data_IF_678575075865
#
_entry.id   IF_678575075865
#
_cell.length_a   1.000
_cell.length_b   1.000
_cell.length_c   1.000
_cell.angle_alpha   90.00
_cell.angle_beta   90.00
_cell.angle_gamma   90.00
#
_symmetry.space_group_name_H-M   'P 1'
#
loop_
_entity.id
_entity.type
_entity.pdbx_description
1 polymer ?
#
# COMPACT_ATOMS: atom_id res chain seq x y z
N UNK A 1 5.71 -18.87 1.31
CA UNK A 1 6.10 -19.40 2.40
C UNK A 1 6.33 -17.97 3.46
N UNK A 2 6.38 -16.58 2.64
CA UNK A 2 6.56 -15.73 3.35
C UNK A 2 5.69 -14.97 4.03
N UNK A 3 4.65 -14.87 3.71
CA UNK A 3 3.26 -14.45 4.32
C UNK A 3 2.84 -14.87 5.32
N UNK A 4 3.33 -15.96 6.09
CA UNK A 4 2.82 -16.79 7.09
C UNK A 4 4.00 -15.95 8.57
N UNK A 5 4.95 -15.60 7.94
CA UNK A 5 5.78 -15.15 8.87
C UNK A 5 5.24 -13.84 9.57
N UNK A 6 4.87 -13.03 8.51
CA UNK A 6 3.87 -11.82 8.83
C UNK A 6 2.62 -11.49 10.56
N UNK A 7 2.54 -12.49 10.87
CA UNK A 7 2.17 -12.23 12.05
C UNK A 7 3.28 -12.31 13.49
N UNK A 8 4.73 -12.97 13.06
CA UNK A 8 5.09 -13.43 14.47
C UNK A 8 6.27 -12.28 14.32
N UNK A 9 6.45 -11.09 13.67
CA UNK A 9 7.93 -10.20 13.82
C UNK A 9 7.11 -9.31 14.55
N UNK A 10 8.60 -8.81 15.71
CA UNK A 10 8.23 -7.60 16.37
C UNK A 10 7.55 -6.44 15.57
N UNK A 11 7.08 -5.24 15.67
CA UNK A 11 6.85 -3.73 15.38
C UNK A 11 8.83 -3.21 15.74
N UNK A 12 9.01 -2.50 14.83
CA UNK A 12 8.66 -1.76 13.45
C UNK A 12 8.52 -3.14 12.30
N UNK A 13 9.05 -3.50 12.47
CA UNK A 13 9.19 -4.98 11.17
C UNK A 13 8.51 -6.00 10.91
N UNK A 14 7.15 -5.67 11.74
CA UNK A 14 5.92 -6.16 11.34
C UNK A 14 5.37 -5.16 10.07
N UNK A 15 5.31 -3.79 10.51
CA UNK A 15 4.73 -2.89 9.05
C UNK A 15 5.59 -3.03 8.41
N UNK A 16 6.67 -2.72 8.06
CA UNK A 16 7.63 -3.01 7.28
C UNK A 16 7.49 -3.81 6.35
N UNK A 17 7.38 -5.09 6.54
CA UNK A 17 6.94 -6.50 5.63
C UNK A 17 5.40 -6.90 5.51
N UNK A 18 4.73 -6.12 6.29
CA UNK A 18 3.02 -5.83 5.88
C UNK A 18 2.96 -5.19 4.60
N UNK A 19 3.38 -3.85 4.82
CA UNK A 19 3.55 -2.82 4.01
C UNK A 19 4.25 -2.91 2.37
N UNK A 20 5.81 -3.85 2.55
CA UNK A 20 6.18 -4.07 1.77
C UNK A 20 5.49 -5.29 0.50
N UNK A 21 4.91 -6.30 1.51
CA UNK A 21 4.35 -6.91 0.55
C UNK A 21 3.09 -6.39 0.04
N UNK A 22 2.24 -5.99 0.39
CA UNK A 22 1.06 -4.94 -0.10
C UNK A 22 1.26 -4.57 -1.20
N UNK A 23 2.68 -3.78 -1.46
CA UNK A 23 3.56 -3.31 -2.37
C UNK A 23 3.10 -4.11 -3.61
N UNK A 24 3.90 -4.93 -3.27
CA UNK A 24 4.39 -6.21 -4.63
C UNK A 24 2.82 -6.88 -4.97
N UNK A 25 2.01 -7.07 -3.89
CA UNK A 25 1.46 -7.46 -4.58
C UNK A 25 0.19 -6.57 -5.47
N UNK A 26 0.11 -5.64 -5.22
CA UNK A 26 -1.02 -4.46 -5.57
C UNK A 26 -0.08 -3.91 -7.22
N UNK A 27 1.61 -3.24 -7.01
CA UNK A 27 1.88 -2.76 -8.32
C UNK A 27 3.57 -2.91 -8.04
N UNK A 28 4.23 -4.62 -7.70
CA UNK A 28 5.77 -4.86 -7.98
C UNK A 28 5.63 -4.65 -9.64
N UNK A 29 5.07 -4.61 -10.62
CA UNK A 29 5.28 -4.09 -12.00
C UNK A 29 5.17 -2.63 -12.76
N UNK A 30 4.88 -2.04 -11.67
CA UNK A 30 5.17 -0.27 -11.68
C UNK A 30 5.87 -0.04 -11.45
N UNK A 31 6.13 1.79 -11.66
CA UNK A 31 7.17 2.32 -11.63
C UNK A 31 7.71 2.84 -10.10
N UNK A 32 8.77 3.15 -9.80
CA UNK A 32 8.99 3.89 -8.22
C UNK A 32 7.63 4.56 -7.76
N UNK A 33 7.39 5.34 -8.53
CA UNK A 33 6.41 6.99 -8.36
C UNK A 33 5.03 5.59 -7.57
N UNK A 34 5.05 4.64 -8.78
CA UNK A 34 3.30 3.91 -8.38
C UNK A 34 3.71 2.99 -7.13
N UNK A 35 4.49 2.44 -7.00
CA UNK A 35 4.77 2.00 -6.09
C UNK A 35 4.47 2.96 -4.20
N UNK A 36 4.97 3.67 -4.21
CA UNK A 36 4.81 5.06 -3.36
C UNK A 36 3.87 5.48 -3.65
N UNK A 37 3.19 5.21 -4.43
CA UNK A 37 1.06 5.89 -4.32
C UNK A 37 0.60 4.83 -3.66
N UNK A 38 0.71 3.40 -3.93
CA UNK A 38 0.01 2.37 -3.24
C UNK A 38 0.20 2.81 -1.53
N UNK A 39 1.67 2.77 -1.46
CA UNK A 39 2.27 2.97 0.05
C UNK A 39 1.86 4.49 0.86
N UNK A 40 1.48 5.34 0.33
CA UNK A 40 0.72 6.32 0.67
C UNK A 40 -0.80 6.26 0.94
N UNK A 41 -1.35 5.40 -0.09
CA UNK A 41 -2.65 4.91 0.31
C UNK A 41 -3.01 4.02 1.67
N UNK A 42 -2.07 3.38 1.77
CA UNK A 42 -1.66 2.38 3.24
C UNK A 42 -1.97 3.36 4.40
N UNK A 43 -0.31 4.24 4.13
CA UNK A 43 0.02 5.22 5.13
C UNK A 43 -1.27 5.83 5.96
N UNK A 44 -2.17 6.56 4.61
CA UNK A 44 -2.91 7.84 4.51
C UNK A 44 -4.32 6.95 5.54
N UNK A 45 -4.65 6.08 5.09
CA UNK A 45 -5.93 4.74 5.83
C UNK A 45 -5.40 4.59 7.55
N UNK A 46 -3.61 4.24 7.91
CA UNK A 46 -3.65 4.27 9.35
C UNK A 46 -3.54 5.34 9.82
N UNK A 47 -2.94 6.22 9.42
CA UNK A 47 -3.39 7.83 10.12
C UNK A 47 -4.92 8.45 10.21
N UNK A 48 -5.39 7.80 8.98
CA UNK A 48 -7.02 8.22 9.43
C UNK A 48 -7.42 7.10 11.15
N UNK A 49 -7.26 6.19 11.29
CA UNK A 49 -7.43 4.92 11.92
C UNK A 49 -8.63 4.46 11.50
N UNK A 50 -8.31 4.04 10.56
CA UNK A 50 -9.46 3.24 9.71
C UNK A 50 -8.73 2.00 9.41
N UNK A 51 -9.76 0.59 10.13
CA UNK A 51 -9.42 -0.54 11.12
C UNK A 51 -8.31 -0.64 11.92
N UNK A 52 -7.49 0.11 12.13
CA UNK A 52 -6.79 -0.12 13.12
C UNK A 52 -5.58 0.61 13.44
N UNK A 53 -4.56 0.76 14.25
CA UNK A 53 -3.68 1.78 14.50
C UNK A 53 -2.18 1.34 13.59
N UNK A 54 -1.88 0.10 13.44
CA UNK A 54 -0.52 -0.04 12.66
C UNK A 54 -0.95 -1.03 11.39
N UNK A 55 0.24 -0.48 10.22
CA UNK A 55 0.25 -0.73 8.96
C UNK A 55 -0.52 -2.12 8.73
N UNK A 56 0.04 -3.56 9.49
CA UNK A 56 -0.70 -4.19 9.17
C UNK A 56 -2.31 -4.54 9.22
N UNK A 57 -2.86 -3.85 10.25
CA UNK A 57 -3.93 -3.54 10.51
C UNK A 57 -4.81 -3.27 9.52
N UNK A 58 -4.28 -2.64 8.63
CA UNK A 58 -5.48 -1.65 6.97
C UNK A 58 -5.13 -2.97 5.98
N UNK A 59 -3.39 -3.06 5.88
CA UNK A 59 -3.87 -3.75 4.90
C UNK A 59 -4.00 -5.31 5.40
N UNK A 60 -4.33 -5.86 6.27
CA UNK A 60 -4.80 -7.35 6.88
C UNK A 60 -6.35 -6.88 6.93
N UNK A 61 -6.97 -5.92 6.40
CA UNK A 61 -8.86 -5.27 6.45
C UNK A 61 -9.27 -6.34 5.55
N UNK A 62 -10.01 -6.96 5.54
CA UNK A 62 -10.95 -7.60 4.51
C UNK A 62 -11.06 -6.98 3.23
N UNK A 63 -10.52 -7.34 2.37
CA UNK A 63 -10.86 -6.99 1.10
C UNK A 63 -10.19 -5.04 0.49
N UNK A 64 -9.29 -5.28 1.59
CA UNK A 64 -8.75 -3.54 1.13
C UNK A 64 -7.69 -3.65 0.37
N UNK A 65 -6.77 -4.90 0.35
CA UNK A 65 -5.99 -5.18 -0.33
C UNK A 65 -5.64 -6.60 -0.86
N UNK A 66 -5.02 -6.75 -1.96
CA UNK A 66 -4.76 -8.41 -2.42
C UNK A 66 -4.25 -9.21 -1.12
N UNK A 67 -3.49 -8.55 0.08
CA UNK A 67 -2.90 -9.51 0.58
C UNK A 67 -4.01 -10.64 1.59
N UNK A 68 -4.90 -9.79 1.60
CA UNK A 68 -6.21 -10.97 2.37
C UNK A 68 -7.05 -11.89 1.26
N UNK A 69 -6.55 -11.38 -0.07
CA UNK A 69 -7.78 -12.55 -0.91
C UNK A 69 -6.34 -13.33 -1.29
N UNK A 70 -5.03 -13.29 -1.48
CA UNK A 70 -3.68 -13.87 -1.34
C UNK A 70 -3.76 -15.49 -0.88
N UNK A 71 -3.48 -16.26 -1.67
CA UNK A 71 -3.46 -17.48 -0.86
C UNK A 71 -2.00 -17.66 0.09
N UNK A 72 -2.41 -17.77 1.45
CA UNK A 72 -1.25 -17.55 1.89
C UNK A 72 0.30 -18.66 2.07
N UNK A 73 -0.36 -19.80 0.64
CA UNK A 73 0.70 -20.56 0.41
C UNK A 73 1.42 -20.49 -0.87
N UNK A 74 0.88 -18.76 -1.03
CA UNK A 74 1.87 -18.03 -2.27
C UNK A 74 3.18 -17.77 -2.42
N UNK A 75 4.15 -18.31 -2.98
CA UNK A 75 5.51 -18.06 -3.22
C UNK A 75 5.71 -16.54 -3.55
N UNK A 76 6.80 -15.75 -3.08
CA UNK A 76 7.30 -14.87 -3.88
C UNK A 76 8.30 -14.61 -4.77
N UNK A 77 7.85 -14.88 -6.40
CA UNK A 77 8.65 -15.82 -7.18
C UNK A 77 9.42 -14.92 -7.31
N UNK A 78 9.61 -13.43 -7.43
CA UNK A 78 10.60 -12.46 -8.03
C UNK A 78 11.29 -11.64 -6.43
N UNK A 79 12.24 -12.08 -6.02
CA UNK A 79 12.65 -11.35 -4.62
C UNK A 79 13.37 -10.23 -4.95
N UNK A 80 14.29 -9.59 -6.58
CA UNK A 80 14.52 -8.30 -6.64
C UNK A 80 13.12 -7.05 -6.08
N UNK A 81 11.95 -7.34 -7.39
CA UNK A 81 10.43 -6.52 -7.16
C UNK A 81 10.24 -6.63 -5.77
N UNK A 82 10.40 -7.79 -4.91
CA UNK A 82 10.12 -7.87 -3.44
C UNK A 82 11.00 -6.67 -2.49
N UNK A 83 12.40 -6.94 -2.64
CA UNK A 83 13.65 -5.88 -2.27
C UNK A 83 13.17 -4.44 -2.42
N UNK A 84 12.83 -4.45 -4.17
CA UNK A 84 12.75 -2.89 -4.19
C UNK A 84 11.33 -2.62 -3.51
N UNK A 85 9.82 -3.04 -3.53
CA UNK A 85 8.67 -2.72 -2.40
C UNK A 85 9.02 -2.95 -1.12
N UNK A 86 9.82 -3.82 -0.74
CA UNK A 86 10.83 -3.31 1.03
C UNK A 86 11.13 -1.96 1.16
N UNK A 87 11.84 -1.66 -0.03
CA UNK A 87 12.84 -0.35 0.11
C UNK A 87 11.78 1.06 0.12
N UNK A 88 10.66 0.71 -0.81
CA UNK A 88 9.82 1.65 -0.73
C UNK A 88 9.10 1.91 0.12
N UNK A 89 8.81 0.39 1.29
CA UNK A 89 7.68 0.79 2.35
C UNK A 89 8.29 1.15 3.43
N UNK A 90 9.83 0.70 3.72
CA UNK A 90 10.66 1.40 4.69
C UNK A 90 10.71 2.89 4.06
N UNK A 91 10.72 3.63 3.35
CA UNK A 91 11.18 4.51 2.85
C UNK A 91 9.20 5.56 3.09
N UNK A 92 8.50 4.88 2.91
CA UNK A 92 7.08 5.43 3.27
C UNK A 92 6.77 5.84 4.62
N UNK A 93 7.44 4.56 5.73
CA UNK A 93 6.93 4.36 6.56
C UNK A 93 7.72 5.40 7.67
N UNK A 94 8.79 5.59 7.17
CA UNK A 94 10.13 6.96 7.42
C UNK A 94 9.32 8.63 7.12
N UNK A 95 9.05 8.31 6.12
CA UNK A 95 8.31 9.69 5.33
C UNK A 95 7.50 9.81 6.12
N UNK A 96 6.25 9.15 6.88
CA UNK A 96 4.94 9.12 7.66
C UNK A 96 5.49 9.33 9.29
N UNK A 97 6.79 9.47 9.62
CA UNK A 97 7.43 10.09 10.50
C UNK A 97 7.33 11.34 10.87
N UNK A 98 7.68 11.64 9.54
CA UNK A 98 8.27 13.21 9.78
C UNK A 98 7.09 14.33 9.97
N UNK A 99 6.89 15.38 10.22
CA UNK A 99 5.83 16.61 10.16
C UNK A 99 5.51 16.67 9.11
N UNK A 100 3.34 16.57 9.09
CA UNK A 100 2.57 16.50 7.36
C UNK A 100 3.26 17.54 6.69
N UNK A 101 3.98 18.63 7.00
CA UNK A 101 4.25 19.76 6.38
C UNK A 101 5.22 19.58 5.31
N UNK A 102 6.52 18.51 5.62
CA UNK A 102 7.42 18.14 5.57
C UNK A 102 7.68 16.89 4.80
N UNK A 103 6.23 16.05 4.65
CA UNK A 103 6.15 15.00 4.09
C UNK A 103 5.84 14.98 2.60
N UNK A 104 6.54 14.08 1.80
CA UNK A 104 6.67 14.11 0.34
C UNK A 104 5.10 13.55 -0.13
N UNK A 105 4.63 13.46 -1.05
CA UNK A 105 2.73 13.34 -1.37
C UNK A 105 3.45 12.92 -2.82
N UNK A 106 2.63 11.82 -3.37
CA UNK A 106 2.61 11.81 -5.08
C UNK A 106 1.32 11.55 -5.08
N UNK A 107 0.29 10.68 -4.69
CA UNK A 107 -0.66 11.16 -4.58
C UNK A 107 -1.88 11.66 -3.50
N UNK A 108 -1.68 12.59 -3.39
CA UNK A 108 -1.99 13.37 -2.17
C UNK A 108 -3.58 13.52 -1.80
N UNK A 109 -4.11 13.42 -0.53
CA UNK A 109 -5.79 13.19 -0.42
C UNK A 109 -6.44 11.61 -0.95
N UNK A 110 -6.00 10.85 -1.65
CA UNK A 110 -5.89 9.76 -1.94
C UNK A 110 -5.82 8.47 -0.94
N UNK A 111 -6.87 7.99 -0.86
CA UNK A 111 -7.37 6.93 -0.20
C UNK A 111 -8.06 5.73 -0.99
N UNK A 112 -8.34 5.36 -1.85
CA UNK A 112 -8.45 4.26 -3.19
C UNK A 112 -7.77 4.45 -4.08
N UNK A 113 -7.32 3.36 -5.09
CA UNK A 113 -7.05 3.03 -5.97
C UNK A 113 -7.97 1.78 -6.96
N UNK A 114 -7.85 2.20 -7.66
CA UNK A 114 -8.00 0.77 -8.94
C UNK A 114 -7.35 1.04 -10.12
N UNK A 115 -7.67 -0.20 -11.09
CA UNK A 115 -6.56 -0.15 -12.54
C UNK A 115 -7.84 0.66 -13.09
N UNK A 116 -6.64 1.26 -13.80
CA UNK A 116 -7.01 2.32 -14.66
C UNK A 116 -7.98 1.78 -15.89
N UNK A 117 -8.32 0.46 -16.28
CA UNK A 117 -8.69 0.11 -16.96
C UNK A 117 -10.45 -0.36 -16.21
N UNK A 118 -10.69 -0.55 -15.13
CA UNK A 118 -11.93 -0.42 -14.44
C UNK A 118 -12.63 1.07 -14.01
N UNK A 119 -14.17 1.01 -13.74
CA UNK A 119 -14.44 2.16 -13.25
C UNK A 119 -15.73 2.40 -12.39
N UNK A 120 -15.09 1.67 -10.75
CA UNK A 120 -16.15 0.93 -9.80
C UNK A 120 -16.83 2.27 -9.44
N UNK A 121 -18.19 1.67 -8.92
CA UNK A 121 -19.05 2.70 -8.99
C UNK A 121 -18.99 4.08 -8.26
N UNK A 122 -18.32 3.87 -6.82
CA UNK A 122 -17.53 4.86 -5.64
C UNK A 122 -16.45 5.57 -6.65
N UNK A 123 -15.71 5.41 -7.38
CA UNK A 123 -14.96 6.37 -8.53
C UNK A 123 -15.84 7.18 -9.19
N UNK A 124 -17.16 7.24 -9.77
CA UNK A 124 -17.89 7.94 -10.53
C UNK A 124 -18.36 9.16 -10.11
N UNK A 125 -17.32 10.44 -11.35
CA UNK A 125 -17.23 11.73 -10.75
C UNK A 125 -16.09 12.42 -9.54
N UNK A 126 -15.26 10.95 -9.18
CA UNK A 126 -14.21 11.28 -8.78
C UNK A 126 -13.15 11.76 -9.23
N UNK A 127 -12.60 12.85 -8.83
CA UNK A 127 -10.74 13.42 -8.80
C UNK A 127 -9.65 12.47 -8.73
N UNK A 128 -9.21 12.35 -10.31
CA UNK A 128 -8.53 11.17 -9.61
C UNK A 128 -6.86 11.59 -10.45
N UNK A 129 -5.54 10.96 -10.15
CA UNK A 129 -4.29 11.04 -10.30
C UNK A 129 -4.10 9.87 -10.81
N UNK A 130 -3.79 9.65 -12.31
CA UNK A 130 -3.12 8.43 -13.22
C UNK A 130 -1.92 8.17 -12.72
N UNK A 131 -1.32 7.32 -12.43
CA UNK A 131 0.25 7.06 -12.16
C UNK A 131 0.20 5.42 -12.62
N UNK A 132 1.26 4.99 -13.76
CA UNK A 132 1.19 3.80 -14.47
C UNK A 132 -0.33 3.32 -15.04
N UNK A 133 -1.01 1.89 -13.95
CA UNK A 133 -1.89 1.45 -14.87
C UNK A 133 -3.04 1.07 -13.42
N UNK A 134 -2.61 2.43 -12.58
CA UNK A 134 -3.88 3.00 -11.30
C UNK A 134 -4.41 4.05 -11.48
N UNK A 135 -5.64 4.22 -11.31
CA UNK A 135 -6.30 5.79 -10.69
C UNK A 135 -6.17 5.77 -9.30
N UNK A 136 -6.05 6.68 -8.45
CA UNK A 136 -5.89 7.02 -7.33
C UNK A 136 -7.34 8.41 -6.97
N UNK A 137 -7.91 7.99 -6.09
CA UNK A 137 -8.85 8.99 -5.76
C UNK A 137 -9.09 9.29 -4.17
N UNK A 138 -9.71 10.45 -4.34
CA UNK A 138 -9.94 11.30 -2.82
C UNK A 138 -11.50 11.16 -2.62
N UNK A 139 -11.84 9.75 -1.79
CA UNK A 139 -13.27 9.83 -1.23
C UNK A 139 -13.62 9.67 -0.11
N UNK A 140 -12.59 10.18 0.80
CA UNK A 140 -13.30 10.65 2.42
C UNK A 140 -12.30 11.91 2.84
#
# INVERSE_FOLDING_TARGET
MLLWLMSVLPQPLADQTCLATTVYLEARSQSTVGQLAVAEVAMRRRERGQWGDTVCDVVKAPHQFALTTTSPNQDIENLSAFQKAWDIAGKSIQNWGLPADERRFFVPHADHFATASISPTWSRNQHAITIGDHKFYSIN
#
